data_IF_444842177202
#
_entry.id   IF_444842177202
#
_cell.length_a   1.000
_cell.length_b   1.000
_cell.length_c   1.000
_cell.angle_alpha   90.00
_cell.angle_beta   90.00
_cell.angle_gamma   90.00
#
_symmetry.space_group_name_H-M   'P 1'
#
loop_
_entity.id
_entity.type
_entity.pdbx_description
1 polymer ?
#
# COMPACT_ATOMS: atom_id res chain seq x y z
N UNK A 1 54.58 34.08 11.00
CA UNK A 1 54.17 35.26 9.91
C UNK A 1 53.03 34.43 9.91
N UNK A 2 51.83 35.30 10.24
CA UNK A 2 50.42 35.48 10.09
C UNK A 2 50.24 35.32 8.48
N UNK A 3 49.58 34.45 8.36
CA UNK A 3 49.37 34.54 6.80
C UNK A 3 47.94 35.51 6.67
N UNK A 4 47.85 36.30 5.50
CA UNK A 4 47.02 37.39 5.43
C UNK A 4 45.54 37.00 5.61
N UNK A 5 44.97 37.68 6.78
CA UNK A 5 43.31 36.86 7.05
C UNK A 5 42.25 36.57 5.96
N UNK A 6 42.56 37.81 4.52
CA UNK A 6 41.69 37.08 3.39
C UNK A 6 42.11 36.33 2.40
N UNK A 7 43.36 35.46 2.63
CA UNK A 7 43.79 34.54 1.85
C UNK A 7 43.01 33.27 2.91
N UNK A 8 43.26 33.33 4.17
CA UNK A 8 42.53 32.06 4.86
C UNK A 8 41.11 32.14 4.80
N UNK A 9 40.07 33.30 4.70
CA UNK A 9 38.71 33.10 4.57
C UNK A 9 38.64 32.70 3.04
N UNK A 10 38.95 32.92 1.98
CA UNK A 10 39.65 32.66 0.77
C UNK A 10 39.30 30.63 0.71
N UNK A 11 40.56 30.12 1.51
CA UNK A 11 40.71 28.90 1.61
C UNK A 11 39.46 28.56 2.44
N UNK A 12 38.92 28.69 3.80
CA UNK A 12 37.75 28.55 3.98
C UNK A 12 36.66 28.57 3.06
N UNK A 13 36.20 29.42 2.53
CA UNK A 13 35.04 29.11 1.18
C UNK A 13 35.37 28.18 0.44
N UNK A 14 36.32 27.85 -0.03
CA UNK A 14 36.89 27.14 -0.86
C UNK A 14 36.61 25.51 -0.32
N UNK A 15 36.70 25.23 0.48
CA UNK A 15 36.66 23.81 1.52
C UNK A 15 35.32 23.94 1.69
N UNK A 16 34.55 24.94 2.16
CA UNK A 16 33.06 24.93 1.97
C UNK A 16 32.02 24.42 0.95
N UNK A 17 32.85 25.25 0.07
CA UNK A 17 32.55 24.94 -1.27
C UNK A 17 32.71 23.71 -1.91
N UNK A 18 33.40 22.99 -2.09
CA UNK A 18 33.95 21.76 -2.41
C UNK A 18 32.69 20.49 -1.64
N UNK A 19 32.93 20.63 -0.63
CA UNK A 19 32.30 19.79 0.87
C UNK A 19 31.13 19.90 0.43
N UNK A 20 30.05 21.18 0.03
CA UNK A 20 28.86 21.43 -0.33
C UNK A 20 28.78 20.72 -1.79
N UNK A 21 29.37 20.56 -2.67
CA UNK A 21 29.36 20.44 -3.76
C UNK A 21 29.67 18.76 -3.84
N UNK A 22 30.63 17.79 -2.99
CA UNK A 22 30.86 16.74 -2.98
C UNK A 22 29.60 15.91 -2.33
N UNK A 23 28.99 17.14 -1.10
CA UNK A 23 27.82 16.17 -0.43
C UNK A 23 26.97 15.93 -1.71
N UNK A 24 26.54 16.87 -2.35
CA UNK A 24 25.16 17.11 -3.66
C UNK A 24 25.68 16.29 -4.60
N UNK A 25 27.25 15.85 -4.75
CA UNK A 25 27.47 15.01 -5.87
C UNK A 25 27.16 13.42 -5.45
N UNK A 26 27.44 13.22 -4.21
CA UNK A 26 27.41 11.60 -3.34
C UNK A 26 25.87 11.63 -3.31
N UNK A 27 24.82 12.75 -3.31
CA UNK A 27 23.31 12.40 -3.23
C UNK A 27 22.96 12.30 -4.51
N UNK A 28 23.46 12.58 -5.74
CA UNK A 28 23.48 12.61 -6.61
C UNK A 28 23.35 11.23 -7.53
N UNK A 29 24.55 10.71 -7.05
CA UNK A 29 25.75 9.38 -7.83
C UNK A 29 24.97 8.12 -6.70
N UNK A 30 24.79 8.54 -5.23
CA UNK A 30 24.25 7.28 -4.63
C UNK A 30 22.93 7.87 -4.78
N UNK A 31 21.91 7.71 -5.90
CA UNK A 31 20.62 6.48 -6.42
C UNK A 31 21.37 5.50 -5.46
N UNK A 32 21.33 5.24 -4.55
CA UNK A 32 20.32 3.75 -4.18
C UNK A 32 19.54 3.14 -5.46
N UNK A 33 19.18 2.47 -6.05
CA UNK A 33 17.71 1.51 -6.54
C UNK A 33 16.88 1.89 -5.29
N UNK A 34 16.28 3.29 -5.35
CA UNK A 34 15.37 3.85 -4.10
C UNK A 34 13.87 2.81 -4.40
N UNK A 35 13.84 1.54 -4.25
CA UNK A 35 12.71 0.96 -3.67
C UNK A 35 11.77 1.84 -2.65
N UNK A 36 11.22 2.21 -2.89
CA UNK A 36 9.99 2.66 -1.90
C UNK A 36 10.05 4.12 -1.18
N UNK A 37 10.07 5.30 -2.13
CA UNK A 37 9.38 6.30 -1.60
C UNK A 37 7.61 5.79 -1.26
N UNK A 38 6.81 6.23 -0.12
CA UNK A 38 5.48 6.02 -0.02
C UNK A 38 4.58 6.53 -0.89
N UNK A 39 4.55 5.33 -1.89
CA UNK A 39 3.56 6.08 -2.74
C UNK A 39 3.60 5.45 -4.30
N UNK A 40 4.92 4.58 -4.85
CA UNK A 40 5.10 4.21 -5.87
C UNK A 40 5.61 3.25 -6.42
N UNK A 41 5.73 2.02 -4.83
CA UNK A 41 5.84 0.71 -5.97
C UNK A 41 4.68 0.24 -6.86
N UNK A 42 5.28 -0.83 -7.79
CA UNK A 42 4.53 -0.72 -9.02
C UNK A 42 3.65 -1.65 -8.39
N UNK A 43 1.77 -1.83 -8.53
CA UNK A 43 0.66 -2.33 -7.97
C UNK A 43 0.97 -3.88 -7.80
N UNK A 44 1.84 -3.71 -8.13
CA UNK A 44 2.63 -5.81 -8.24
C UNK A 44 3.30 -6.01 -7.24
N UNK A 45 4.52 -5.11 -7.03
CA UNK A 45 5.27 -5.53 -6.12
C UNK A 45 4.49 -5.41 -4.14
N UNK A 46 3.09 -4.37 -4.08
CA UNK A 46 2.71 -4.44 -2.83
C UNK A 46 1.44 -6.11 -2.78
N UNK A 47 1.45 -6.14 -3.73
CA UNK A 47 0.53 -8.04 -3.85
C UNK A 47 1.57 -8.90 -3.73
N UNK A 48 2.52 -8.87 -4.36
CA UNK A 48 3.20 -9.94 -4.14
C UNK A 48 3.84 -9.71 -2.55
N UNK A 49 4.13 -8.94 -1.76
CA UNK A 49 4.75 -8.82 -0.95
C UNK A 49 3.57 -8.92 -0.01
N UNK A 50 2.20 -8.70 -0.04
CA UNK A 50 1.10 -9.22 0.79
C UNK A 50 1.17 -10.66 0.39
N UNK A 51 1.18 -11.37 -0.82
CA UNK A 51 1.16 -12.92 -0.65
C UNK A 51 2.40 -13.69 0.13
N UNK A 52 3.76 -12.78 0.14
CA UNK A 52 5.19 -13.51 1.25
C UNK A 52 4.58 -13.69 2.52
N UNK A 53 4.20 -12.55 2.64
CA UNK A 53 3.79 -12.64 4.19
C UNK A 53 2.28 -12.87 4.43
N UNK A 54 2.13 -14.21 4.06
CA UNK A 54 0.86 -14.85 4.14
C UNK A 54 1.85 -16.81 4.24
N UNK A 55 2.53 -16.74 3.26
CA UNK A 55 3.26 -18.32 2.98
C UNK A 55 4.28 -18.22 4.20
N UNK A 56 4.73 -17.05 4.69
CA UNK A 56 5.71 -16.87 5.88
C UNK A 56 5.08 -16.84 7.11
N UNK A 57 3.91 -16.52 7.92
CA UNK A 57 2.67 -16.31 8.82
C UNK A 57 2.61 -17.55 8.74
N UNK A 58 2.12 -18.48 7.81
CA UNK A 58 1.76 -20.05 7.99
C UNK A 58 2.63 -20.74 7.83
N UNK A 59 3.40 -20.45 7.29
CA UNK A 59 5.08 -21.37 6.92
C UNK A 59 4.43 -22.35 5.76
N UNK A 60 3.88 -21.81 5.20
CA UNK A 60 3.41 -23.01 3.83
C UNK A 60 4.45 -23.69 3.50
N UNK A 61 4.19 -25.01 3.03
CA UNK A 61 5.06 -26.46 2.50
C UNK A 61 5.16 -26.07 0.96
N UNK A 62 6.05 -26.28 0.22
CA UNK A 62 5.79 -26.34 -1.14
C UNK A 62 4.42 -26.45 -2.12
N UNK A 63 4.43 -27.55 -1.27
CA UNK A 63 3.23 -27.63 -2.24
C UNK A 63 1.61 -26.76 -1.57
N UNK A 64 1.90 -26.44 -0.55
CA UNK A 64 0.71 -25.48 -0.28
C UNK A 64 1.39 -23.77 -0.48
N UNK A 65 2.20 -23.65 -1.28
CA UNK A 65 2.77 -22.05 -1.44
C UNK A 65 2.61 -22.08 -2.51
N UNK A 66 2.89 -23.44 -3.48
CA UNK A 66 2.14 -23.32 -5.02
C UNK A 66 0.81 -23.05 -4.95
N UNK A 67 -0.07 -23.90 -4.69
CA UNK A 67 -1.34 -23.66 -4.56
C UNK A 67 -1.66 -22.41 -4.00
N UNK A 68 -0.95 -21.69 -3.14
CA UNK A 68 -1.59 -20.30 -2.63
C UNK A 68 -1.26 -19.53 -3.85
N UNK A 69 -0.50 -19.36 -4.65
CA UNK A 69 0.11 -18.09 -5.66
C UNK A 69 -0.64 -18.74 -6.94
N UNK A 70 -1.08 -19.56 -7.24
CA UNK A 70 -2.52 -20.22 -8.52
C UNK A 70 -3.61 -19.43 -7.53
N UNK A 71 -4.23 -19.70 -6.38
CA UNK A 71 -5.27 -18.99 -5.62
C UNK A 71 -5.37 -17.54 -5.64
N UNK A 72 -4.03 -16.96 -5.29
CA UNK A 72 -3.43 -15.29 -5.20
C UNK A 72 -3.64 -15.06 -6.86
N UNK A 73 -3.10 -15.71 -8.29
CA UNK A 73 -3.63 -14.86 -9.08
C UNK A 73 -4.50 -14.91 -9.58
N UNK A 74 -5.64 -16.09 -9.62
CA UNK A 74 -7.23 -15.96 -10.22
C UNK A 74 -8.10 -15.28 -9.17
N UNK A 75 -7.70 -14.87 -8.15
CA UNK A 75 -8.19 -13.55 -7.41
C UNK A 75 -8.03 -12.12 -8.40
N UNK A 76 -6.52 -12.06 -8.32
CA UNK A 76 -5.80 -10.59 -9.47
C UNK A 76 -6.70 -10.52 -10.20
N UNK A 77 -6.69 -11.74 -10.88
CA UNK A 77 -7.23 -11.49 -12.74
C UNK A 77 -8.81 -11.13 -12.14
N UNK A 78 -9.50 -11.35 -11.30
CA UNK A 78 -10.92 -10.91 -10.91
C UNK A 78 -11.04 -9.52 -10.46
N UNK A 79 -10.03 -9.37 -9.41
CA UNK A 79 -9.79 -8.25 -8.72
C UNK A 79 -9.63 -7.09 -9.71
N UNK A 80 -8.87 -7.02 -10.44
CA UNK A 80 -7.96 -6.01 -11.42
C UNK A 80 -9.38 -4.82 -12.04
N UNK A 81 -9.96 -5.84 -12.96
CA UNK A 81 -11.12 -5.23 -13.74
C UNK A 81 -12.04 -5.03 -12.99
N UNK A 82 -12.56 -5.44 -11.86
CA UNK A 82 -13.37 -5.14 -10.79
C UNK A 82 -12.77 -3.60 -10.16
N UNK A 83 -12.01 -3.35 -9.74
CA UNK A 83 -11.34 -2.02 -9.11
C UNK A 83 -11.33 -0.99 -10.45
N UNK A 84 -10.89 -1.27 -11.95
CA UNK A 84 -10.93 -0.31 -12.24
C UNK A 84 -12.01 0.09 -12.95
N UNK A 85 -13.17 -0.88 -13.11
CA UNK A 85 -14.84 -0.33 -13.32
C UNK A 85 -15.29 0.36 -12.10
N UNK A 86 -14.71 0.18 -10.74
CA UNK A 86 -15.34 0.86 -9.73
C UNK A 86 -14.34 2.24 -9.67
N UNK A 87 -13.59 2.40 -10.07
CA UNK A 87 -12.60 4.08 -10.48
C UNK A 87 -13.37 4.44 -11.13
N UNK A 88 -14.17 3.89 -12.64
CA UNK A 88 -14.97 4.84 -13.52
C UNK A 88 -15.59 5.36 -13.19
N UNK A 89 -17.13 4.05 -12.79
CA UNK A 89 -18.14 4.29 -11.76
C UNK A 89 -18.22 5.62 -10.71
N UNK A 90 -16.66 5.82 -9.70
CA UNK A 90 -16.63 6.74 -9.09
C UNK A 90 -16.45 7.98 -9.43
N UNK A 91 -15.56 7.95 -10.97
CA UNK A 91 -15.67 9.00 -11.59
C UNK A 91 -17.03 9.63 -12.66
N UNK A 92 -17.66 8.48 -13.09
CA UNK A 92 -19.28 9.13 -13.45
C UNK A 92 -19.99 9.35 -12.49
N UNK A 93 -19.73 9.13 -11.01
CA UNK A 93 -20.57 9.71 -9.69
C UNK A 93 -19.90 11.09 -9.58
N UNK A 94 -19.23 10.94 -9.38
CA UNK A 94 -18.70 12.82 -9.23
C UNK A 94 -18.50 13.54 -10.82
N UNK A 95 -18.71 13.05 -11.57
CA UNK A 95 -18.88 13.72 -13.06
C UNK A 95 -20.23 14.84 -12.77
N UNK A 96 -21.40 13.90 -12.07
CA UNK A 96 -22.38 14.58 -11.73
C UNK A 96 -22.82 15.66 -11.28
N UNK A 97 -21.48 16.53 -10.83
CA UNK A 97 -21.64 17.72 -10.31
C UNK A 97 -21.72 18.49 -11.13
N UNK A 98 -21.17 18.44 -12.58
CA UNK A 98 -21.36 19.20 -13.72
C UNK A 98 -22.21 19.06 -14.78
N UNK A 99 -23.54 18.64 -13.99
CA UNK A 99 -24.84 18.31 -14.68
C UNK A 99 -25.67 19.01 -14.25
N UNK A 100 -26.37 20.06 -14.78
CA UNK A 100 -27.08 20.93 -14.29
C UNK A 100 -28.52 19.89 -14.68
N UNK A 101 -29.05 20.14 -13.50
CA UNK A 101 -30.42 18.97 -13.48
C UNK A 101 -29.81 17.77 -12.57
N UNK A 102 -28.81 17.27 -11.99
CA UNK A 102 -28.60 16.21 -10.95
C UNK A 102 -29.80 15.90 -10.27
N UNK A 103 -30.46 15.43 -10.50
CA UNK A 103 -31.65 14.60 -8.99
C UNK A 103 -31.14 13.19 -8.03
N UNK A 104 -31.33 13.56 -7.70
CA UNK A 104 -31.58 12.36 -5.72
C UNK A 104 -31.61 10.85 -6.57
N UNK A 105 -32.46 10.84 -7.22
CA UNK A 105 -32.67 9.24 -8.36
C UNK A 105 -31.40 9.17 -8.78
N UNK A 106 -30.33 10.31 -9.78
CA UNK A 106 -29.67 9.73 -10.34
C UNK A 106 -28.48 9.64 -9.73
N UNK A 107 -28.24 10.33 -8.55
CA UNK A 107 -27.28 10.04 -7.31
C UNK A 107 -27.48 8.82 -6.46
N UNK A 108 -28.51 8.06 -6.51
CA UNK A 108 -28.86 6.86 -6.13
C UNK A 108 -28.53 5.88 -7.04
N UNK A 109 -28.41 5.73 -8.06
CA UNK A 109 -28.12 5.03 -9.73
C UNK A 109 -26.72 5.07 -9.48
N UNK A 110 -26.36 6.19 -9.75
CA UNK A 110 -24.67 6.16 -9.31
C UNK A 110 -23.80 5.13 -8.47
N UNK A 111 -24.81 5.94 -7.60
CA UNK A 111 -23.75 5.40 -6.36
C UNK A 111 -24.15 4.15 -5.59
N UNK A 112 -25.74 3.16 -6.37
CA UNK A 112 -25.36 1.76 -6.41
C UNK A 112 -24.31 1.24 -7.01
N UNK A 113 -24.27 1.84 -8.71
CA UNK A 113 -23.41 1.09 -9.15
C UNK A 113 -21.74 0.98 -8.66
N UNK A 114 -21.14 1.83 -7.78
CA UNK A 114 -20.16 1.79 -6.69
C UNK A 114 -20.50 0.49 -5.79
N UNK A 115 -21.67 0.42 -4.96
CA UNK A 115 -21.80 0.10 -3.74
C UNK A 115 -21.73 -1.70 -4.43
N UNK A 116 -22.38 -2.22 -5.70
CA UNK A 116 -22.37 -3.29 -6.25
C UNK A 116 -20.94 -3.81 -6.90
N UNK A 117 -19.80 -3.53 -7.03
CA UNK A 117 -18.20 -3.29 -7.32
C UNK A 117 -17.82 -3.34 -6.11
N UNK A 118 -18.22 -2.59 -4.93
CA UNK A 118 -17.58 -2.91 -3.49
C UNK A 118 -17.84 -4.19 -3.31
N UNK A 119 -19.01 -4.78 -3.32
CA UNK A 119 -19.77 -6.35 -2.83
C UNK A 119 -19.02 -7.66 -3.79
N UNK A 120 -18.84 -7.47 -4.97
CA UNK A 120 -18.34 -7.78 -5.64
C UNK A 120 -16.85 -8.26 -4.90
N UNK A 121 -16.05 -7.43 -4.74
CA UNK A 121 -14.99 -7.22 -4.33
C UNK A 121 -14.58 -7.62 -3.18
N UNK A 122 -15.42 -7.43 -1.90
CA UNK A 122 -15.52 -7.96 -0.43
C UNK A 122 -15.83 -9.52 -0.48
N UNK A 123 -16.61 -9.97 -1.87
CA UNK A 123 -17.39 -11.25 -2.30
C UNK A 123 -16.20 -12.43 -2.45
N UNK A 124 -15.36 -11.58 -3.38
CA UNK A 124 -13.91 -12.74 -4.11
C UNK A 124 -13.12 -12.39 -3.01
N UNK A 125 -12.88 -11.75 -1.90
CA UNK A 125 -12.12 -11.50 -1.45
C UNK A 125 -11.74 -12.50 0.09
N UNK A 126 -13.20 -12.52 0.21
CA UNK A 126 -13.86 -14.01 1.51
C UNK A 126 -13.90 -15.17 0.83
N UNK A 127 -13.68 -15.05 -0.36
CA UNK A 127 -13.97 -16.76 -1.38
C UNK A 127 -12.72 -16.54 -1.05
N UNK A 128 -11.86 -16.10 -1.44
CA UNK A 128 -9.97 -16.32 -2.13
C UNK A 128 -9.26 -16.97 0.12
N UNK A 129 -10.03 -16.02 0.91
CA UNK A 129 -9.83 -16.44 2.26
C UNK A 129 -10.35 -17.80 2.78
N UNK A 130 -11.44 -17.91 2.14
CA UNK A 130 -12.08 -19.84 2.28
C UNK A 130 -11.14 -20.72 1.99
N UNK A 131 -10.49 -20.47 0.59
CA UNK A 131 -9.91 -21.33 -0.17
C UNK A 131 -8.36 -21.46 -0.14
N UNK A 132 -7.75 -20.42 0.89
CA UNK A 132 -6.88 -20.25 1.30
C UNK A 132 -6.50 -21.55 3.14
N UNK A 133 -8.10 -20.87 3.74
CA UNK A 133 -7.80 -22.02 4.98
C UNK A 133 -8.15 -22.98 4.68
N UNK A 134 -8.65 -23.39 3.82
CA UNK A 134 -8.73 -25.05 3.06
C UNK A 134 -7.65 -25.66 2.80
N UNK A 135 -6.72 -25.36 2.01
CA UNK A 135 -5.21 -25.71 1.85
C UNK A 135 -4.74 -26.04 3.16
N UNK A 136 -4.79 -25.22 3.98
CA UNK A 136 -4.04 -24.85 5.59
C UNK A 136 -4.45 -26.32 6.24
N UNK A 137 -3.05 -27.05 7.18
CA UNK A 137 -3.16 -28.37 7.78
C UNK A 137 -3.74 -27.44 8.89
N UNK A 138 -4.45 -28.43 10.08
CA UNK A 138 -4.69 -28.34 11.32
C UNK A 138 -4.46 -27.72 12.24
N UNK A 139 -2.65 -27.80 12.20
CA UNK A 139 -1.62 -26.99 13.18
C UNK A 139 -1.92 -25.50 12.68
N UNK A 140 -1.99 -25.22 11.22
CA UNK A 140 -1.61 -23.79 10.26
C UNK A 140 -3.38 -23.24 11.07
N UNK A 141 -4.32 -23.58 11.24
CA UNK A 141 -5.85 -22.96 11.40
C UNK A 141 -5.80 -21.48 12.78
N UNK A 142 -5.04 -22.06 13.50
CA UNK A 142 -4.97 -21.30 14.49
C UNK A 142 -4.31 -19.81 14.30
N UNK A 143 -3.39 -19.71 13.49
CA UNK A 143 -2.26 -19.23 13.38
C UNK A 143 -3.46 -17.94 12.33
N UNK A 144 -3.65 -18.89 10.68
CA UNK A 144 -4.93 -18.48 10.24
C UNK A 144 -5.35 -17.31 10.69
N UNK A 145 -6.52 -18.11 11.42
CA UNK A 145 -7.40 -17.18 11.93
C UNK A 145 -7.32 -16.11 12.56
N UNK A 146 -6.00 -16.01 13.53
CA UNK A 146 -5.19 -14.59 14.13
C UNK A 146 -4.85 -13.87 12.92
N UNK A 147 -3.88 -14.03 11.81
CA UNK A 147 -3.41 -13.22 10.73
C UNK A 147 -4.83 -12.95 9.53
N UNK A 148 -5.89 -13.16 9.63
CA UNK A 148 -7.04 -12.78 9.06
C UNK A 148 -7.35 -11.81 9.45
N UNK A 149 -7.32 -11.94 10.81
CA UNK A 149 -8.11 -11.23 11.75
C UNK A 149 -7.18 -9.59 11.37
N UNK A 150 -6.29 -9.56 12.11
CA UNK A 150 -5.46 -8.54 12.00
C UNK A 150 -5.27 -8.01 10.28
N UNK A 151 -5.46 -8.38 9.26
CA UNK A 151 -5.38 -7.86 7.98
C UNK A 151 -7.00 -7.52 8.17
N UNK A 152 -8.44 -7.88 8.48
CA UNK A 152 -9.04 -7.59 8.27
C UNK A 152 -9.30 -5.92 8.84
N UNK A 153 -8.72 -5.65 9.94
CA UNK A 153 -8.73 -4.99 10.68
C UNK A 153 -7.89 -3.49 10.56
N UNK A 154 -6.59 -3.93 9.33
CA UNK A 154 -6.13 -3.30 8.51
C UNK A 154 -6.62 -2.63 7.21
N UNK A 155 -7.63 -3.81 6.60
CA UNK A 155 -8.75 -3.31 5.86
C UNK A 155 -9.92 -2.59 5.76
N UNK A 156 -10.35 -2.72 6.92
CA UNK A 156 -11.21 -1.35 7.45
C UNK A 156 -10.76 0.07 7.96
N UNK A 157 -10.79 0.62 7.41
CA UNK A 157 -10.68 2.29 7.52
C UNK A 157 -11.25 2.65 8.66
N UNK A 158 -11.83 2.08 9.25
CA UNK A 158 -12.34 2.62 10.98
C UNK A 158 -11.87 1.94 11.88
N UNK A 159 -10.80 2.53 12.51
CA UNK A 159 -9.87 2.97 13.49
C UNK A 159 -8.54 3.26 13.61
N UNK A 160 -7.99 4.58 14.09
CA UNK A 160 -7.21 4.81 14.28
C UNK A 160 -7.42 5.97 15.27
N UNK A 161 -8.00 5.35 16.40
CA UNK A 161 -7.67 6.03 17.70
C UNK A 161 -6.32 5.63 17.98
N UNK A 162 -5.22 6.73 17.47
CA UNK A 162 -4.05 6.48 18.43
C UNK A 162 -4.22 7.47 19.84
N UNK A 163 -4.26 6.26 20.79
CA UNK A 163 -3.87 7.09 22.05
C UNK A 163 -2.13 8.62 22.27
N UNK A 164 -2.90 9.28 22.06
CA UNK A 164 -2.23 10.33 22.28
C UNK A 164 -1.11 10.46 23.37
N UNK A 165 0.00 9.92 23.22
CA UNK A 165 1.26 9.81 23.69
C UNK A 165 1.50 10.99 24.99
N UNK A 166 0.57 11.95 25.01
CA UNK A 166 1.21 13.17 25.48
C UNK A 166 0.40 14.03 26.50
N UNK A 167 0.10 13.24 27.51
CA UNK A 167 -0.33 14.06 28.53
C UNK A 167 0.10 12.52 29.87
N UNK A 168 1.33 12.65 30.48
CA UNK A 168 1.78 12.63 31.43
C UNK A 168 3.07 13.06 32.01
N UNK A 169 2.86 13.92 32.23
CA UNK A 169 3.86 14.84 32.97
C UNK A 169 3.51 16.06 33.75
N UNK A 170 2.74 15.66 34.80
CA UNK A 170 3.01 16.51 35.99
C UNK A 170 3.32 15.58 37.33
#
# INVERSE_FOLDING_TARGET
MRPPRQKWLLVLVAILLITNIATLSIYWFKKPDHEGGPGHGEPGNREKRFGQFMVDQLKFDTVQEAAYWKLRDSMMAIQKPVMDSMRSSKKRFFDLLNEPGATDSMLTARSNEIAIMQKKLDSVTFRHFQKVRAICRPDQLQKFDTVIKEIVNRMTPFRRNRPDSTFNKK
#
